data_IF_207515238091
#
_entry.id   IF_207515238091
#
_cell.length_a   1.000
_cell.length_b   1.000
_cell.length_c   1.000
_cell.angle_alpha   90.00
_cell.angle_beta   90.00
_cell.angle_gamma   90.00
#
_symmetry.space_group_name_H-M   'P 1'
#
loop_
_entity.id
_entity.type
_entity.pdbx_description
1 polymer ?
#
# COMPACT_ATOMS: atom_id res chain seq x y z
N UNK A 1 -16.91 21.12 -27.87
CA UNK A 1 -17.56 21.68 -27.02
C UNK A 1 -17.46 23.23 -27.50
N UNK A 2 -18.29 23.95 -27.02
CA UNK A 2 -17.85 25.57 -27.64
C UNK A 2 -18.25 26.34 -26.69
N UNK A 3 -16.75 27.47 -26.45
CA UNK A 3 -16.48 28.04 -25.39
C UNK A 3 -16.26 29.19 -26.10
N UNK A 4 -16.70 30.43 -24.57
CA UNK A 4 -17.08 31.93 -25.21
C UNK A 4 -15.18 32.00 -25.36
N UNK A 5 -15.22 33.22 -26.20
CA UNK A 5 -13.47 33.81 -26.35
C UNK A 5 -12.89 33.86 -24.79
N UNK A 6 -11.62 33.89 -24.34
CA UNK A 6 -11.25 33.92 -22.88
C UNK A 6 -11.61 33.06 -22.15
N UNK A 7 -11.19 32.00 -22.47
CA UNK A 7 -12.14 30.67 -21.51
C UNK A 7 -10.53 30.02 -21.15
N UNK A 8 -9.23 31.13 -21.07
CA UNK A 8 -8.19 30.25 -20.52
C UNK A 8 -8.18 28.95 -20.20
N UNK A 9 -8.30 27.82 -21.29
CA UNK A 9 -8.00 26.58 -21.38
C UNK A 9 -7.26 25.79 -22.28
N UNK A 10 -6.31 25.61 -21.91
CA UNK A 10 -4.94 24.70 -22.92
C UNK A 10 -5.05 23.35 -22.73
N UNK A 11 -4.32 22.92 -23.79
CA UNK A 11 -4.41 21.49 -24.32
C UNK A 11 -3.80 20.72 -23.08
N UNK A 12 -4.31 19.41 -22.54
CA UNK A 12 -4.28 18.82 -21.14
C UNK A 12 -5.08 18.75 -20.16
N UNK A 13 -6.04 20.16 -20.29
CA UNK A 13 -6.50 20.58 -18.93
C UNK A 13 -7.66 19.51 -18.63
N UNK A 14 -8.43 19.38 -17.78
CA UNK A 14 -9.64 18.66 -17.27
C UNK A 14 -10.42 19.92 -17.10
N UNK A 15 -11.87 19.24 -17.97
CA UNK A 15 -12.64 19.55 -17.82
C UNK A 15 -13.84 18.73 -16.97
N UNK A 16 -14.44 19.62 -16.10
CA UNK A 16 -15.92 18.79 -15.58
C UNK A 16 -17.07 19.23 -16.38
N UNK A 17 -17.21 18.29 -17.26
CA UNK A 17 -18.84 17.91 -18.04
C UNK A 17 -20.54 17.40 -17.47
N UNK A 18 -21.38 18.06 -16.88
CA UNK A 18 -22.22 17.11 -16.90
C UNK A 18 -23.00 17.15 -18.27
N UNK A 19 -23.42 15.55 -18.12
CA UNK A 19 -24.22 15.06 -19.65
C UNK A 19 -25.75 15.27 -19.36
N UNK A 20 -26.34 15.50 -20.45
CA UNK A 20 -27.79 15.67 -20.17
C UNK A 20 -28.54 14.71 -19.45
N UNK A 21 -27.95 13.45 -18.89
CA UNK A 21 -28.61 12.60 -18.09
C UNK A 21 -27.93 13.44 -16.35
N UNK A 22 -27.50 14.20 -16.32
CA UNK A 22 -27.36 14.85 -14.86
C UNK A 22 -26.09 14.20 -14.43
N UNK A 23 -25.07 13.71 -14.91
CA UNK A 23 -24.24 12.81 -14.68
C UNK A 23 -23.09 13.54 -15.04
N UNK A 24 -21.76 13.71 -14.10
CA UNK A 24 -20.34 14.61 -14.00
C UNK A 24 -19.47 13.56 -14.35
N UNK A 25 -18.91 13.88 -15.67
CA UNK A 25 -17.88 13.02 -15.90
C UNK A 25 -16.48 14.15 -16.00
N UNK A 26 -15.76 14.21 -15.70
CA UNK A 26 -14.08 14.63 -16.09
C UNK A 26 -13.60 13.96 -17.63
N UNK A 27 -13.55 15.49 -18.34
CA UNK A 27 -12.78 15.31 -19.87
C UNK A 27 -11.21 15.92 -20.14
N UNK A 28 -10.78 15.21 -20.77
CA UNK A 28 -9.63 15.77 -21.24
C UNK A 28 -9.48 16.92 -22.51
N UNK A 29 -8.92 18.28 -22.28
CA UNK A 29 -9.03 18.39 -24.15
C UNK A 29 -7.98 18.03 -23.99
N UNK A 30 -7.94 17.36 -25.39
CA UNK A 30 -7.11 17.23 -26.68
C UNK A 30 -7.08 18.21 -27.55
N UNK A 31 -7.03 18.91 -27.97
CA UNK A 31 -7.43 20.14 -28.55
C UNK A 31 -8.29 21.28 -28.70
N UNK A 32 -7.15 22.06 -28.68
CA UNK A 32 -8.02 23.77 -28.69
C UNK A 32 -7.75 24.25 -30.10
N UNK A 33 -9.00 24.78 -30.74
CA UNK A 33 -8.56 26.07 -31.58
C UNK A 33 -9.54 27.12 -32.15
N UNK A 34 -8.47 27.83 -31.76
CA UNK A 34 -9.27 29.10 -31.57
C UNK A 34 -9.45 30.17 -33.48
N UNK A 35 -11.18 29.72 -33.44
CA UNK A 35 -11.27 30.39 -34.75
C UNK A 35 -11.54 31.91 -34.81
N UNK A 36 -10.92 32.67 -35.23
CA UNK A 36 -11.64 34.23 -35.72
C UNK A 36 -11.94 34.33 -36.92
N UNK A 37 -13.21 34.69 -36.75
CA UNK A 37 -14.26 35.39 -38.18
C UNK A 37 -13.40 36.50 -39.13
N UNK A 38 -13.98 35.83 -40.06
CA UNK A 38 -12.88 36.86 -41.56
C UNK A 38 -13.40 38.22 -41.74
N UNK A 39 -12.84 39.01 -41.36
CA UNK A 39 -13.13 40.68 -41.82
C UNK A 39 -13.62 40.94 -39.77
N UNK A 40 -13.29 40.77 -38.77
CA UNK A 40 -13.29 41.57 -37.80
C UNK A 40 -14.43 42.28 -37.43
N UNK A 41 -15.66 41.07 -37.89
CA UNK A 41 -16.77 41.19 -36.53
C UNK A 41 -16.47 40.06 -35.71
N UNK A 42 -16.36 41.01 -34.10
CA UNK A 42 -15.75 40.08 -33.64
C UNK A 42 -17.16 39.16 -32.57
N UNK A 43 -18.40 38.96 -33.06
CA UNK A 43 -19.96 38.30 -32.70
C UNK A 43 -19.73 37.12 -32.66
N UNK A 44 -18.50 36.42 -33.99
CA UNK A 44 -18.53 34.88 -33.97
C UNK A 44 -17.55 33.93 -33.80
N UNK A 45 -16.80 35.13 -33.08
CA UNK A 45 -15.45 34.56 -32.61
C UNK A 45 -15.30 33.05 -31.30
N UNK A 46 -15.43 31.85 -31.63
CA UNK A 46 -15.29 31.33 -30.43
C UNK A 46 -14.09 30.20 -30.33
N UNK A 47 -13.53 29.37 -29.23
CA UNK A 47 -12.78 28.38 -29.26
C UNK A 47 -13.79 27.23 -29.02
N UNK A 48 -13.40 26.53 -30.09
CA UNK A 48 -13.71 24.55 -30.22
C UNK A 48 -12.85 24.00 -29.67
N UNK A 49 -13.23 23.40 -28.64
CA UNK A 49 -12.33 22.27 -27.88
C UNK A 49 -12.86 21.02 -28.19
N UNK A 50 -12.05 20.11 -28.61
CA UNK A 50 -12.18 18.72 -28.66
C UNK A 50 -11.46 18.28 -27.30
N UNK A 51 -13.03 17.43 -26.89
CA UNK A 51 -12.63 16.82 -25.39
C UNK A 51 -13.09 15.09 -25.95
N UNK A 52 -12.01 14.51 -25.27
CA UNK A 52 -11.87 12.92 -24.69
C UNK A 52 -11.92 12.44 -23.63
N UNK A 53 -13.08 11.47 -23.28
CA UNK A 53 -13.03 10.94 -22.15
C UNK A 53 -11.98 10.26 -21.60
N UNK A 54 -11.61 11.47 -20.44
CA UNK A 54 -10.19 10.69 -19.79
C UNK A 54 -10.19 9.51 -19.41
N UNK A 55 -9.42 8.81 -20.08
CA UNK A 55 -9.73 7.24 -19.41
C UNK A 55 -8.97 7.23 -18.36
N UNK A 56 -9.32 6.33 -17.58
CA UNK A 56 -8.90 5.85 -16.55
C UNK A 56 -7.51 5.53 -16.42
N UNK A 57 -6.83 5.38 -15.58
CA UNK A 57 -5.64 5.49 -16.04
C UNK A 57 -5.11 3.31 -16.13
N UNK A 58 -4.66 3.39 -17.60
CA UNK A 58 -4.89 1.71 -17.45
C UNK A 58 -3.75 1.26 -16.52
N UNK A 59 -4.66 0.36 -15.69
CA UNK A 59 -3.19 -0.46 -14.67
C UNK A 59 -2.17 -0.56 -15.36
N UNK A 60 -0.96 0.68 -14.84
CA UNK A 60 0.54 0.63 -15.59
C UNK A 60 0.67 -1.02 -15.36
N UNK A 61 1.17 -1.68 -16.74
CA UNK A 61 2.17 -2.84 -16.78
C UNK A 61 3.38 -3.08 -15.01
N UNK A 62 2.39 -4.05 -14.39
CA UNK A 62 3.15 -4.47 -13.06
C UNK A 62 4.48 -3.75 -12.75
N UNK A 63 4.22 -2.60 -11.91
CA UNK A 63 5.49 -2.16 -11.64
C UNK A 63 6.51 -3.59 -10.63
N UNK A 64 7.50 -3.58 -10.67
CA UNK A 64 8.40 -4.78 -10.19
C UNK A 64 7.88 -4.01 -8.98
N UNK A 65 7.67 -5.17 -8.28
CA UNK A 65 8.09 -4.61 -6.20
C UNK A 65 8.99 -3.91 -6.17
N UNK A 66 8.96 -2.81 -5.88
CA UNK A 66 10.05 -2.05 -5.65
C UNK A 66 10.84 -2.87 -3.85
N UNK A 67 12.21 -3.23 -4.58
CA UNK A 67 12.90 -3.91 -3.50
C UNK A 67 13.89 -3.15 -2.73
N UNK A 68 13.45 -3.21 -1.33
CA UNK A 68 14.28 -2.28 -0.24
C UNK A 68 15.73 -3.46 -0.45
N UNK A 69 16.72 -2.96 -1.08
CA UNK A 69 17.79 -3.99 -0.93
C UNK A 69 17.88 -4.63 0.88
N UNK A 70 17.87 -6.07 0.75
CA UNK A 70 18.13 -6.83 2.03
C UNK A 70 16.98 -6.89 2.68
N UNK A 71 16.00 -6.24 2.54
CA UNK A 71 14.59 -6.81 3.35
C UNK A 71 13.96 -8.02 2.25
N UNK A 72 13.20 -8.82 3.20
CA UNK A 72 12.64 -9.87 2.74
C UNK A 72 11.21 -9.44 1.90
N UNK A 73 11.16 -10.21 0.54
CA UNK A 73 10.69 -9.88 -0.21
C UNK A 73 8.94 -9.47 -0.37
N UNK A 74 8.30 -10.48 0.84
CA UNK A 74 6.96 -9.65 1.54
C UNK A 74 6.91 -8.61 1.66
N UNK A 75 7.67 -8.01 2.62
CA UNK A 75 8.07 -6.54 3.32
C UNK A 75 8.07 -6.06 2.08
N UNK A 76 9.01 -6.16 1.34
CA UNK A 76 9.43 -5.24 0.42
C UNK A 76 7.98 -4.50 -0.78
N UNK A 77 7.36 -6.06 -0.71
CA UNK A 77 6.28 -5.93 -2.07
C UNK A 77 5.21 -5.12 -0.73
N UNK A 78 5.04 -5.37 0.19
CA UNK A 78 3.42 -4.62 0.64
C UNK A 78 3.95 -2.81 1.34
N UNK A 79 5.46 -2.51 1.01
CA UNK A 79 5.98 -1.29 1.85
C UNK A 79 6.34 -0.15 0.78
N UNK A 80 7.24 -1.34 -0.15
CA UNK A 80 8.34 0.12 -0.89
C UNK A 80 7.67 0.79 -1.21
N UNK A 81 7.00 1.19 -1.80
CA UNK A 81 5.76 1.73 -3.27
C UNK A 81 5.55 3.58 -1.99
N UNK A 82 5.11 3.18 -0.75
CA UNK A 82 4.09 3.73 0.27
C UNK A 82 5.79 4.46 0.81
N UNK A 83 6.70 3.88 1.11
CA UNK A 83 7.96 4.46 1.55
C UNK A 83 8.57 5.18 0.64
N UNK A 84 8.65 5.02 -0.86
CA UNK A 84 9.74 5.79 -1.51
C UNK A 84 8.83 7.07 -1.69
N UNK A 85 7.28 6.76 -1.83
CA UNK A 85 6.45 8.22 -2.27
C UNK A 85 6.10 9.13 -0.82
N UNK A 86 7.29 8.84 0.53
CA UNK A 86 7.27 9.04 1.65
C UNK A 86 5.83 8.85 2.48
N UNK A 87 5.15 7.83 2.18
CA UNK A 87 4.02 7.41 3.03
C UNK A 87 4.12 6.64 3.97
N UNK A 88 5.10 7.16 5.41
CA UNK A 88 6.36 6.23 5.70
C UNK A 88 5.30 5.76 7.06
N UNK A 89 4.44 6.02 7.82
CA UNK A 89 3.51 5.43 8.70
C UNK A 89 2.28 4.11 7.65
N UNK A 90 2.53 4.66 6.69
CA UNK A 90 1.25 3.65 5.78
C UNK A 90 2.11 2.41 5.35
N UNK A 91 3.30 2.68 4.94
CA UNK A 91 4.34 1.83 4.55
C UNK A 91 4.66 0.08 6.00
N UNK A 92 4.71 1.53 6.65
CA UNK A 92 4.64 0.64 8.60
C UNK A 92 3.91 -0.10 8.52
N UNK A 93 2.78 0.42 8.42
CA UNK A 93 1.10 -0.20 8.89
C UNK A 93 1.14 -1.36 7.66
N UNK A 94 1.34 -1.46 6.53
CA UNK A 94 0.81 -2.38 5.39
C UNK A 94 2.39 -3.56 5.29
N UNK A 95 3.42 -3.32 5.96
CA UNK A 95 4.66 -4.21 6.24
C UNK A 95 3.63 -5.29 7.66
N UNK A 96 3.56 -4.53 8.67
CA UNK A 96 2.37 -4.91 9.84
C UNK A 96 1.65 -6.36 9.54
N UNK A 97 0.86 -5.32 8.68
CA UNK A 97 -0.50 -6.35 8.01
C UNK A 97 -0.21 -7.46 7.12
N UNK A 98 0.86 -7.21 6.33
CA UNK A 98 1.58 -8.50 5.54
C UNK A 98 2.12 -9.62 6.69
N UNK A 99 2.70 -9.43 7.51
CA UNK A 99 3.26 -10.34 9.15
C UNK A 99 2.13 -10.54 9.07
N UNK A 100 0.83 -9.98 10.38
CA UNK A 100 -0.12 -10.96 10.47
C UNK A 100 -1.15 -11.51 9.56
N UNK A 101 -1.36 -11.05 8.15
CA UNK A 101 -1.41 -11.92 7.28
C UNK A 101 -0.86 -13.37 6.82
N UNK A 102 0.39 -13.02 7.17
CA UNK A 102 1.66 -14.27 7.08
C UNK A 102 0.86 -16.02 7.89
N UNK A 103 0.89 -14.63 8.92
CA UNK A 103 0.68 -15.87 10.10
C UNK A 103 -0.40 -16.56 10.95
N UNK A 104 -1.43 -15.60 9.67
CA UNK A 104 -2.98 -15.93 9.50
C UNK A 104 -3.11 -16.92 8.50
N UNK A 105 -2.48 -17.14 7.50
CA UNK A 105 -1.80 -18.00 6.42
C UNK A 105 -1.66 -19.54 7.13
N UNK A 106 -0.72 -19.43 7.53
CA UNK A 106 0.10 -20.43 8.07
C UNK A 106 -0.39 -21.08 9.71
N UNK A 107 -1.07 -20.64 9.97
CA UNK A 107 -1.87 -20.77 11.26
C UNK A 107 -3.24 -21.50 11.65
N UNK A 108 -3.59 -22.33 12.16
CA UNK A 108 -5.34 -22.88 12.22
C UNK A 108 -5.84 -21.82 12.82
N UNK A 109 -5.47 -20.96 13.23
CA UNK A 109 -6.13 -19.90 14.46
C UNK A 109 -6.96 -18.79 13.82
N UNK A 110 -8.18 -18.91 14.17
CA UNK A 110 -9.25 -17.58 13.52
C UNK A 110 -9.06 -16.73 14.62
N UNK A 111 -8.22 -15.88 14.47
CA UNK A 111 -8.05 -14.36 15.67
C UNK A 111 -7.66 -13.63 14.67
N UNK A 112 -7.20 -12.56 14.64
CA UNK A 112 -6.58 -11.29 14.93
C UNK A 112 -5.91 -10.76 15.86
N UNK A 113 -4.75 -9.52 15.32
CA UNK A 113 -4.79 -8.83 16.49
C UNK A 113 -3.15 -9.48 17.46
N UNK A 114 -3.17 -9.37 18.68
CA UNK A 114 -2.73 -9.74 19.84
C UNK A 114 -3.32 -10.95 19.75
N UNK A 115 -4.20 -11.11 19.81
CA UNK A 115 -4.34 -12.90 20.48
C UNK A 115 -4.49 -13.72 19.33
N UNK A 116 -4.04 -13.40 18.10
CA UNK A 116 -3.73 -14.42 16.92
C UNK A 116 -1.90 -14.85 16.91
N UNK A 117 -1.39 -13.85 17.24
CA UNK A 117 0.08 -14.18 17.88
C UNK A 117 0.75 -14.68 18.92
N UNK A 118 -0.33 -14.62 20.47
CA UNK A 118 -0.16 -15.03 21.30
C UNK A 118 -0.85 -16.81 21.18
N UNK A 119 -1.71 -17.01 20.46
CA UNK A 119 -2.43 -18.44 20.28
C UNK A 119 -1.50 -19.03 19.60
N UNK A 120 -0.77 -18.28 18.25
CA UNK A 120 0.17 -19.33 17.05
C UNK A 120 1.32 -19.38 17.77
N UNK A 121 2.28 -17.99 18.73
CA UNK A 121 3.41 -18.55 19.09
C UNK A 121 3.45 -18.98 20.52
N UNK A 122 2.33 -19.28 21.37
CA UNK A 122 2.49 -19.27 22.83
C UNK A 122 3.03 -20.93 23.10
N UNK A 123 4.05 -20.26 24.43
CA UNK A 123 5.14 -21.36 24.76
C UNK A 123 4.24 -23.01 25.04
N UNK A 124 3.32 -23.45 25.48
CA UNK A 124 2.70 -24.02 25.63
C UNK A 124 2.43 -24.96 24.98
N UNK A 125 1.85 -24.73 23.44
CA UNK A 125 1.10 -25.30 22.50
C UNK A 125 1.68 -24.26 21.06
N UNK A 126 2.82 -23.81 20.61
CA UNK A 126 2.76 -23.21 19.84
C UNK A 126 2.87 -24.16 18.37
N UNK A 127 1.66 -23.38 17.51
CA UNK A 127 0.92 -23.82 16.24
C UNK A 127 2.47 -23.65 14.77
N UNK A 128 3.26 -22.71 15.53
CA UNK A 128 4.17 -22.45 14.55
C UNK A 128 5.27 -22.25 15.34
N UNK A 129 6.57 -23.38 14.91
CA UNK A 129 7.84 -23.09 15.91
C UNK A 129 8.52 -21.91 14.80
N UNK A 130 9.08 -20.79 15.70
CA UNK A 130 9.89 -19.84 14.63
C UNK A 130 11.27 -20.38 15.01
N UNK A 131 11.58 -20.92 16.23
CA UNK A 131 12.89 -21.06 16.80
C UNK A 131 14.16 -21.17 15.61
N UNK A 132 15.69 -21.46 15.86
CA UNK A 132 16.39 -21.31 15.24
C UNK A 132 17.51 -22.05 15.95
N UNK A 133 17.13 -22.46 17.33
CA UNK A 133 18.24 -22.93 18.28
C UNK A 133 17.27 -24.46 18.36
N UNK A 134 17.80 -25.43 19.27
CA UNK A 134 17.67 -26.65 19.81
C UNK A 134 17.42 -26.64 22.00
N UNK A 135 17.05 -27.38 22.09
CA UNK A 135 16.51 -27.74 23.39
C UNK A 135 16.20 -26.43 23.95
N UNK A 136 16.84 -26.24 25.36
CA UNK A 136 16.08 -25.17 26.56
C UNK A 136 16.04 -23.80 25.61
N UNK A 137 17.00 -23.28 24.65
CA UNK A 137 17.01 -22.10 23.82
C UNK A 137 15.95 -22.21 22.98
N UNK A 138 15.71 -23.20 22.68
CA UNK A 138 14.21 -23.16 21.40
C UNK A 138 12.89 -22.71 21.93
N UNK A 139 12.82 -22.89 23.51
CA UNK A 139 12.01 -22.48 24.35
C UNK A 139 11.95 -21.25 24.64
N UNK A 140 12.85 -20.99 24.87
CA UNK A 140 13.52 -19.82 25.30
C UNK A 140 12.92 -18.45 24.01
N UNK A 141 13.43 -18.98 22.56
CA UNK A 141 13.60 -18.28 22.10
C UNK A 141 11.73 -18.55 21.12
N UNK A 142 11.48 -19.46 21.36
CA UNK A 142 9.94 -19.48 20.83
C UNK A 142 8.71 -17.85 21.75
N UNK A 143 9.49 -17.92 23.04
CA UNK A 143 8.70 -16.85 24.05
C UNK A 143 9.05 -15.66 23.21
N UNK A 144 9.99 -15.39 23.28
CA UNK A 144 11.26 -14.24 23.18
C UNK A 144 10.11 -13.83 21.08
N UNK A 145 10.34 -14.67 20.70
CA UNK A 145 9.43 -14.14 19.37
C UNK A 145 7.87 -14.13 19.49
N UNK A 146 7.50 -15.19 20.83
CA UNK A 146 6.33 -14.16 20.59
C UNK A 146 5.49 -13.07 20.97
N UNK A 147 6.45 -12.79 22.04
CA UNK A 147 6.31 -11.44 22.69
C UNK A 147 6.75 -10.57 21.31
N UNK A 148 7.91 -10.36 20.76
CA UNK A 148 7.63 -9.48 19.45
C UNK A 148 6.79 -9.71 18.43
N UNK A 149 6.60 -11.05 17.67
CA UNK A 149 5.02 -10.58 17.35
C UNK A 149 3.68 -10.23 17.89
N UNK A 150 3.74 -10.12 18.94
CA UNK A 150 2.17 -9.52 19.84
C UNK A 150 2.86 -8.18 19.93
N UNK A 151 4.09 -7.45 20.67
CA UNK A 151 4.20 -5.94 20.22
C UNK A 151 4.58 -5.55 18.99
N UNK A 152 4.90 -6.06 18.16
CA UNK A 152 4.87 -5.64 16.43
C UNK A 152 3.14 -5.30 16.27
N UNK A 153 2.17 -6.12 16.25
CA UNK A 153 1.04 -6.11 16.10
C UNK A 153 0.82 -4.99 16.98
N UNK A 154 0.36 -5.34 18.19
CA UNK A 154 -0.22 -3.78 19.27
C UNK A 154 0.42 -2.69 19.27
N UNK A 155 2.03 -2.94 19.45
CA UNK A 155 3.01 -1.56 19.62
C UNK A 155 3.10 -0.64 18.04
N UNK A 156 2.84 -1.22 16.52
CA UNK A 156 3.16 -0.71 15.75
C UNK A 156 2.04 -1.21 14.80
N UNK A 157 1.63 -2.09 14.81
CA UNK A 157 0.42 -1.90 13.50
C UNK A 157 -1.02 -1.29 14.26
N UNK A 158 -1.29 -1.75 15.15
CA UNK A 158 -2.91 -1.46 15.82
C UNK A 158 -2.73 0.26 15.68
N UNK A 159 -2.07 1.11 16.68
CA UNK A 159 -2.14 2.23 16.32
C UNK A 159 -2.05 3.11 14.84
N UNK A 160 -1.33 2.62 14.12
CA UNK A 160 -1.48 3.14 12.72
C UNK A 160 -2.98 2.98 11.61
N UNK A 161 -3.64 1.21 12.55
CA UNK A 161 -4.85 1.26 12.22
C UNK A 161 -5.92 1.79 12.98
N UNK A 162 -5.46 2.27 13.72
CA UNK A 162 -6.66 3.09 14.83
C UNK A 162 -6.80 4.50 14.12
N UNK A 163 -6.22 5.26 13.17
CA UNK A 163 -6.96 6.62 12.50
C UNK A 163 -5.92 7.73 12.92
N UNK A 164 -5.04 7.35 14.22
CA UNK A 164 -4.77 8.50 14.72
C UNK A 164 -3.07 8.89 13.62
N UNK A 165 -3.22 10.38 13.21
CA UNK A 165 -2.13 10.71 12.73
C UNK A 165 -0.66 10.31 13.11
N UNK A 166 0.33 9.11 13.05
CA UNK A 166 1.26 8.81 13.35
C UNK A 166 2.08 9.83 12.54
N UNK A 167 3.45 10.59 12.67
CA UNK A 167 4.13 11.10 11.99
C UNK A 167 5.54 10.18 11.93
N UNK A 168 5.44 9.09 11.22
CA UNK A 168 6.83 8.50 11.02
C UNK A 168 7.99 9.27 11.11
N UNK A 169 8.83 9.68 10.74
CA UNK A 169 10.20 9.79 10.14
C UNK A 169 10.80 8.56 8.79
N UNK A 170 11.49 8.66 8.09
CA UNK A 170 12.06 7.88 7.32
C UNK A 170 13.07 6.96 8.35
N UNK A 171 13.68 7.14 8.97
CA UNK A 171 14.62 6.94 9.98
C UNK A 171 14.11 5.71 10.72
N UNK A 172 12.65 6.08 11.52
CA UNK A 172 11.70 5.45 12.47
C UNK A 172 11.53 4.17 11.25
N UNK A 173 10.85 4.09 10.20
CA UNK A 173 9.68 3.82 9.36
C UNK A 173 10.74 2.49 8.73
N UNK A 174 12.42 2.87 8.48
CA UNK A 174 13.12 1.90 7.99
C UNK A 174 13.32 0.90 8.93
N UNK A 175 13.70 1.47 10.59
CA UNK A 175 13.92 0.51 11.74
C UNK A 175 12.56 -0.26 11.95
N UNK A 176 11.29 -0.12 11.75
CA UNK A 176 9.87 -0.77 11.52
C UNK A 176 10.41 -1.56 10.72
N UNK A 177 10.21 -1.19 9.61
CA UNK A 177 10.44 -2.22 8.09
C UNK A 177 11.55 -3.41 8.22
N UNK A 178 12.63 -3.12 8.70
CA UNK A 178 13.43 -4.28 9.33
C UNK A 178 13.12 -4.82 10.41
N UNK A 179 12.20 -4.12 11.28
CA UNK A 179 11.65 -5.41 12.44
C UNK A 179 10.82 -6.55 11.77
N UNK A 180 9.65 -6.27 10.55
CA UNK A 180 8.73 -6.70 9.78
C UNK A 180 9.30 -7.59 9.08
N UNK A 181 10.26 -7.01 8.52
CA UNK A 181 10.97 -8.19 7.57
C UNK A 181 12.13 -9.00 8.87
N UNK A 182 12.80 -9.04 9.32
CA UNK A 182 13.01 -10.31 10.64
C UNK A 182 11.88 -11.09 10.77
N UNK A 183 10.46 -10.75 11.21
CA UNK A 183 9.76 -11.00 11.31
C UNK A 183 9.04 -12.28 10.77
N UNK A 184 9.41 -11.95 9.48
CA UNK A 184 9.04 -12.84 7.80
C UNK A 184 10.05 -13.53 8.06
N UNK A 185 10.89 -13.31 8.14
CA UNK A 185 12.27 -14.42 8.35
C UNK A 185 11.98 -15.83 9.12
N UNK A 186 11.76 -15.19 10.38
CA UNK A 186 11.16 -16.00 11.04
C UNK A 186 10.04 -17.01 10.68
N UNK A 187 8.89 -16.64 10.11
CA UNK A 187 8.01 -17.30 9.07
C UNK A 187 8.63 -18.30 8.29
N UNK A 188 9.98 -17.57 7.40
CA UNK A 188 10.35 -18.96 6.44
C UNK A 188 10.80 -20.04 7.36
N UNK A 189 11.56 -19.92 8.50
CA UNK A 189 11.50 -21.06 9.14
C UNK A 189 10.45 -21.97 9.50
N UNK A 190 9.86 -21.26 10.13
CA UNK A 190 8.32 -22.46 10.29
C UNK A 190 7.21 -23.12 9.10
N UNK A 191 7.66 -22.08 8.37
CA UNK A 191 7.22 -22.64 6.84
C UNK A 191 8.25 -23.76 5.98
N UNK A 192 8.89 -23.74 6.69
CA UNK A 192 10.02 -24.85 5.56
C UNK A 192 9.96 -26.04 6.61
N UNK A 193 9.26 -25.71 8.00
CA UNK A 193 9.26 -26.78 8.94
C UNK A 193 7.98 -27.78 8.57
N UNK A 194 7.20 -26.95 8.64
CA UNK A 194 5.93 -27.39 7.99
C UNK A 194 5.89 -28.47 6.95
N UNK A 195 6.57 -27.93 5.46
CA UNK A 195 7.01 -28.76 4.80
C UNK A 195 8.05 -29.69 4.61
N UNK A 196 8.48 -29.85 6.04
CA UNK A 196 9.64 -30.83 6.14
C UNK A 196 9.17 -32.01 6.78
N UNK A 197 7.67 -31.55 7.48
CA UNK A 197 6.90 -32.41 8.34
C UNK A 197 5.84 -32.84 7.52
N UNK A 198 5.30 -32.24 6.51
CA UNK A 198 4.22 -32.85 6.01
C UNK A 198 4.63 -34.00 4.44
#
# INVERSE_FOLDING_TARGET
>A
MTLPKNSDVDEDDLVEWTNPAGHRKLLRVTNVNFLNAPRGSGSLDHTEVRLEAASKPRPSAPIPPMSITGMHPGISTAAAALFADGYYSQAVFEAFKAVEARVKSLSPIDQSGKKLMSQTFGASEAKLDVATTTGQSAIDEREGFNHLFMGAIQGLRDPRGHGHPLNDTAEEAIEYLALASLLMRRLDVAERRIRSGS
#
